data_IF_935859919718
#
_entry.id   IF_935859919718
#
_cell.length_a   1.000
_cell.length_b   1.000
_cell.length_c   1.000
_cell.angle_alpha   90.00
_cell.angle_beta   90.00
_cell.angle_gamma   90.00
#
_symmetry.space_group_name_H-M   'P 1'
#
loop_
_entity.id
_entity.type
_entity.pdbx_description
1 polymer ?
#
# COMPACT_ATOMS: atom_id res chain seq x y z
N UNK A 1 -62.72 -44.13 -11.73
CA UNK A 1 -60.83 -45.13 -10.91
C UNK A 1 -60.14 -43.91 -10.92
N UNK A 2 -59.97 -43.32 -9.79
CA UNK A 2 -58.81 -43.93 -8.50
C UNK A 2 -57.49 -43.53 -9.85
N UNK A 3 -57.28 -42.33 -9.62
CA UNK A 3 -55.19 -41.92 -9.74
C UNK A 3 -54.63 -41.77 -8.40
N UNK A 4 -54.21 -42.42 -7.61
CA UNK A 4 -53.67 -42.61 -6.29
C UNK A 4 -52.09 -41.70 -6.53
N UNK A 5 -51.99 -40.67 -5.40
CA UNK A 5 -50.91 -39.96 -5.20
C UNK A 5 -49.46 -40.81 -5.17
N UNK A 6 -48.47 -40.15 -5.25
CA UNK A 6 -47.06 -40.65 -5.14
C UNK A 6 -46.43 -39.64 -4.69
N UNK A 7 -46.29 -38.96 -3.48
CA UNK A 7 -45.50 -38.15 -2.72
C UNK A 7 -43.98 -38.48 -2.57
N UNK A 8 -42.82 -38.39 -3.58
CA UNK A 8 -41.87 -38.73 -3.58
C UNK A 8 -40.69 -37.32 -2.42
N UNK A 9 -40.96 -37.92 -1.12
CA UNK A 9 -39.97 -36.80 -0.05
C UNK A 9 -38.46 -37.54 -0.29
N UNK A 10 -37.41 -36.62 -1.07
CA UNK A 10 -35.99 -36.55 -1.26
C UNK A 10 -35.64 -36.03 0.55
N UNK A 11 -34.55 -37.12 0.88
CA UNK A 11 -34.18 -36.61 2.06
C UNK A 11 -32.98 -36.13 1.81
N UNK A 12 -32.94 -34.65 1.95
CA UNK A 12 -31.31 -34.58 1.63
C UNK A 12 -30.44 -34.24 2.74
N UNK A 13 -29.63 -35.40 2.67
CA UNK A 13 -28.49 -35.29 4.16
C UNK A 13 -27.64 -34.35 3.39
N UNK A 14 -27.88 -33.13 4.33
CA UNK A 14 -27.08 -31.75 5.24
C UNK A 14 -25.52 -32.49 4.99
N UNK A 15 -24.61 -32.67 4.76
CA UNK A 15 -23.48 -32.95 4.62
C UNK A 15 -22.24 -32.00 5.31
N UNK A 16 -22.64 -31.83 6.52
CA UNK A 16 -21.67 -30.72 7.37
C UNK A 16 -20.23 -31.20 6.67
N UNK A 17 -19.55 -30.57 5.83
CA UNK A 17 -18.16 -30.43 5.61
C UNK A 17 -17.39 -29.91 6.82
N UNK A 18 -17.08 -30.29 7.52
CA UNK A 18 -15.91 -30.07 8.23
C UNK A 18 -14.80 -30.23 7.82
N UNK A 19 -14.64 -28.49 7.38
CA UNK A 19 -12.92 -27.49 6.79
C UNK A 19 -12.36 -28.40 8.22
N UNK A 20 -11.62 -28.62 7.96
CA UNK A 20 -9.68 -29.05 8.81
C UNK A 20 -9.64 -27.43 9.56
N UNK A 21 -9.92 -27.53 10.61
CA UNK A 21 -9.20 -26.46 11.58
C UNK A 21 -8.17 -26.32 11.64
N UNK A 22 -7.04 -25.44 10.79
CA UNK A 22 -6.05 -24.90 11.00
C UNK A 22 -5.14 -24.75 12.00
N UNK A 23 -4.54 -25.28 13.05
CA UNK A 23 -3.85 -25.08 14.11
C UNK A 23 -3.88 -24.09 14.41
N UNK A 24 -4.54 -22.96 15.63
CA UNK A 24 -4.22 -21.87 15.88
C UNK A 24 -2.89 -21.76 16.87
N UNK A 25 -1.95 -20.97 16.28
CA UNK A 25 -0.53 -20.68 17.14
C UNK A 25 -0.56 -19.48 17.80
N UNK A 26 0.49 -19.41 18.73
CA UNK A 26 0.77 -17.85 18.85
C UNK A 26 2.15 -17.97 18.74
N UNK A 27 2.50 -16.67 18.72
CA UNK A 27 3.52 -16.11 18.77
C UNK A 27 3.97 -14.79 18.75
N UNK A 28 5.40 -14.72 19.16
CA UNK A 28 6.06 -12.56 19.19
C UNK A 28 7.42 -12.80 18.05
N UNK A 29 6.87 -11.73 17.17
CA UNK A 29 7.82 -11.63 16.22
C UNK A 29 9.32 -10.58 16.88
N UNK A 30 10.34 -10.73 15.73
CA UNK A 30 11.72 -9.96 16.29
C UNK A 30 12.37 -9.90 14.89
N UNK A 31 13.00 -8.29 15.12
CA UNK A 31 13.28 -7.93 14.25
C UNK A 31 14.94 -8.03 14.00
N UNK A 32 15.23 -8.57 13.51
CA UNK A 32 17.37 -8.78 13.19
C UNK A 32 17.54 -7.30 11.73
N UNK A 33 18.68 -6.83 11.93
CA UNK A 33 19.40 -5.94 10.97
C UNK A 33 19.41 -4.39 11.49
N UNK A 34 19.81 -3.38 10.93
CA UNK A 34 20.05 -2.00 11.57
C UNK A 34 18.83 -1.71 12.19
N UNK A 35 17.82 -1.97 12.91
CA UNK A 35 17.24 -1.81 13.65
C UNK A 35 16.84 -3.51 14.45
N UNK A 36 17.42 -3.71 15.60
CA UNK A 36 17.30 -5.21 15.99
C UNK A 36 16.15 -5.19 17.19
N UNK A 37 15.18 -5.99 17.43
CA UNK A 37 14.58 -6.11 19.28
C UNK A 37 13.42 -7.05 18.98
N UNK A 38 12.49 -7.01 19.81
CA UNK A 38 11.42 -7.14 19.52
C UNK A 38 10.23 -6.41 19.21
N UNK A 39 9.42 -6.90 18.88
CA UNK A 39 8.52 -6.62 17.71
C UNK A 39 6.84 -6.40 18.87
N UNK A 40 6.67 -5.14 19.75
CA UNK A 40 5.12 -4.62 20.12
C UNK A 40 4.43 -3.64 18.94
N UNK A 41 3.22 -3.21 19.86
CA UNK A 41 2.64 -3.07 19.61
C UNK A 41 1.89 -1.66 20.34
N UNK A 42 1.79 -0.25 19.62
CA UNK A 42 0.68 0.56 20.41
C UNK A 42 -0.54 0.44 20.32
N UNK A 43 -1.39 0.45 21.22
CA UNK A 43 -2.72 0.70 21.81
C UNK A 43 -3.71 0.92 20.60
N UNK A 44 -3.33 1.14 19.17
CA UNK A 44 -3.85 1.20 18.12
C UNK A 44 -3.35 0.24 16.81
N UNK A 45 -2.90 -0.81 17.81
CA UNK A 45 -2.16 -1.53 17.15
C UNK A 45 -1.32 -2.01 15.80
N UNK A 46 -0.76 -0.67 15.79
CA UNK A 46 0.55 -0.72 14.86
C UNK A 46 1.50 -1.25 15.59
N UNK A 47 2.54 -1.90 14.67
CA UNK A 47 3.39 -2.71 14.98
C UNK A 47 4.74 -2.12 15.12
N UNK A 48 5.33 -1.82 16.16
CA UNK A 48 6.95 -1.45 15.97
C UNK A 48 8.11 -2.38 16.65
N UNK A 49 8.91 -2.28 16.14
CA UNK A 49 10.37 -2.64 16.73
C UNK A 49 10.79 -1.52 18.13
N UNK A 50 11.30 -2.75 19.40
CA UNK A 50 11.40 -0.93 20.29
C UNK A 50 10.64 -1.34 21.57
N UNK A 51 9.37 -1.80 21.12
CA UNK A 51 8.30 -1.83 22.10
C UNK A 51 8.44 -3.55 23.06
N UNK A 52 7.72 -3.53 23.97
CA UNK A 52 7.38 -4.95 24.81
C UNK A 52 6.88 -5.49 24.07
N UNK A 53 6.89 -7.18 24.10
CA UNK A 53 7.25 -7.99 22.68
C UNK A 53 5.36 -8.16 22.90
N UNK A 54 4.63 -8.14 21.49
CA UNK A 54 3.16 -7.94 21.61
C UNK A 54 3.16 -9.63 21.13
N UNK A 55 1.98 -10.58 21.72
CA UNK A 55 1.43 -11.86 21.21
C UNK A 55 0.39 -11.50 19.97
N UNK A 56 0.55 -12.40 19.18
CA UNK A 56 -0.09 -12.64 18.09
C UNK A 56 -0.53 -13.93 18.20
N UNK A 57 -1.52 -13.95 16.94
CA UNK A 57 -2.19 -15.75 16.93
C UNK A 57 -1.90 -15.87 15.55
N UNK A 58 -1.27 -16.84 14.61
CA UNK A 58 -1.54 -17.15 13.26
C UNK A 58 -2.48 -18.06 13.21
N UNK A 59 -3.56 -18.36 12.33
CA UNK A 59 -4.88 -18.89 12.02
C UNK A 59 -4.15 -19.17 10.25
N UNK A 60 -3.71 -19.91 9.96
CA UNK A 60 -3.81 -20.75 8.73
C UNK A 60 -2.37 -19.66 7.69
N UNK A 61 -2.39 -19.34 6.91
CA UNK A 61 -1.71 -18.00 6.35
C UNK A 61 -2.18 -16.48 6.96
N UNK A 62 -2.76 -16.17 7.94
CA UNK A 62 -3.42 -14.64 8.29
C UNK A 62 -2.93 -14.93 9.93
N UNK A 63 -2.20 -13.42 10.21
CA UNK A 63 -2.43 -12.94 11.76
C UNK A 63 -2.99 -12.36 12.15
N UNK A 64 -3.32 -12.61 13.48
CA UNK A 64 -3.94 -11.50 14.64
C UNK A 64 -3.33 -11.43 15.60
N UNK A 65 -3.44 -9.95 16.42
CA UNK A 65 -3.24 -9.48 17.59
C UNK A 65 -4.06 -10.26 18.45
N UNK A 66 -3.50 -10.42 19.85
CA UNK A 66 -4.15 -10.64 21.40
C UNK A 66 -5.22 -10.27 21.61
N UNK A 67 -5.20 -9.42 21.02
CA UNK A 67 -7.14 -8.74 20.93
C UNK A 67 -8.68 -9.14 19.83
N UNK A 68 -8.07 -9.98 19.20
CA UNK A 68 -9.07 -10.40 17.91
C UNK A 68 -8.53 -9.31 16.59
N UNK A 69 -7.85 -8.14 16.91
CA UNK A 69 -7.65 -7.33 15.30
C UNK A 69 -6.87 -8.49 14.59
N UNK A 70 -7.35 -8.07 13.03
CA UNK A 70 -6.82 -8.79 12.02
C UNK A 70 -5.48 -7.77 11.41
N UNK A 71 -4.27 -8.52 11.53
CA UNK A 71 -3.28 -8.17 11.09
C UNK A 71 -3.18 -8.14 9.79
N UNK A 72 -2.50 -6.86 9.16
CA UNK A 72 -2.26 -6.49 7.58
C UNK A 72 -1.23 -5.47 7.48
N UNK A 73 -0.79 -5.19 6.47
CA UNK A 73 -0.10 -4.26 5.55
C UNK A 73 -0.82 -3.05 5.33
N UNK A 74 -0.89 -2.06 5.60
CA UNK A 74 -1.96 -1.10 5.40
C UNK A 74 -1.43 -0.24 4.34
N UNK A 75 -2.44 0.15 3.66
CA UNK A 75 -2.33 1.08 2.44
C UNK A 75 -2.57 2.62 2.66
N UNK A 76 -1.21 3.61 2.08
CA UNK A 76 -0.19 2.87 0.95
C UNK A 76 0.66 2.19 1.23
N UNK A 77 1.00 2.90 2.10
CA UNK A 77 2.67 2.58 3.12
C UNK A 77 3.39 1.73 3.42
N UNK A 78 1.97 0.35 2.96
CA UNK A 78 2.40 -1.24 3.55
C UNK A 78 2.83 -1.11 5.17
N UNK A 79 2.49 -0.54 5.87
CA UNK A 79 3.34 -0.22 7.53
C UNK A 79 2.36 -1.56 8.22
N UNK A 80 3.29 -2.87 8.98
CA UNK A 80 2.34 -3.54 10.13
C UNK A 80 1.17 -2.91 10.70
N UNK A 81 0.00 -2.89 10.98
CA UNK A 81 -0.53 -3.06 12.08
C UNK A 81 -1.97 -4.08 12.04
N UNK A 82 -2.53 -4.00 13.53
CA UNK A 82 -3.62 -4.82 13.43
C UNK A 82 -4.86 -3.67 13.83
N UNK A 83 -5.68 -4.34 13.07
CA UNK A 83 -7.18 -2.65 12.83
C UNK A 83 -8.53 -3.98 13.67
N UNK A 84 -9.31 -2.81 14.27
CA UNK A 84 -10.74 -3.73 14.91
C UNK A 84 -11.50 -3.45 13.47
N UNK A 85 -12.04 -4.95 13.54
CA UNK A 85 -12.83 -5.51 12.44
C UNK A 85 -11.98 -5.58 11.29
N UNK A 86 -10.79 -5.32 10.83
CA UNK A 86 -10.16 -5.66 9.63
C UNK A 86 -9.95 -7.17 9.41
N UNK A 87 -10.28 -7.48 8.33
CA UNK A 87 -9.70 -8.79 7.64
C UNK A 87 -8.41 -8.73 7.42
N UNK A 88 -7.70 -9.85 8.14
CA UNK A 88 -6.55 -9.93 8.40
C UNK A 88 -5.95 -10.29 6.88
N UNK A 89 -4.75 -9.83 6.54
CA UNK A 89 -3.94 -9.91 5.33
C UNK A 89 -3.26 -11.51 4.94
N UNK A 90 -3.62 -12.00 4.10
CA UNK A 90 -2.97 -13.60 4.33
C UNK A 90 -1.55 -13.90 2.76
N UNK A 91 -1.38 -14.38 3.42
CA UNK A 91 0.50 -14.81 2.89
C UNK A 91 1.59 -14.80 4.03
N UNK A 92 1.24 -14.92 5.23
CA UNK A 92 2.63 -15.29 6.14
C UNK A 92 2.56 -16.93 6.55
N UNK A 93 3.80 -16.66 6.08
CA UNK A 93 4.64 -17.96 5.84
C UNK A 93 5.99 -17.96 7.58
N UNK A 94 5.58 -19.26 7.84
CA UNK A 94 6.21 -19.07 9.37
C UNK A 94 7.46 -20.87 8.79
N UNK A 95 8.66 -20.88 8.80
CA UNK A 95 9.64 -21.41 8.16
C UNK A 95 10.13 -21.97 9.54
N UNK A 96 10.83 -23.23 9.08
CA UNK A 96 11.33 -24.08 10.09
C UNK A 96 12.24 -23.71 11.45
N UNK A 97 13.27 -22.47 10.78
CA UNK A 97 14.16 -21.77 11.88
C UNK A 97 13.68 -20.89 12.22
N UNK A 98 12.76 -20.41 12.27
CA UNK A 98 11.72 -18.97 12.58
C UNK A 98 11.91 -18.01 11.86
N UNK A 99 12.37 -18.19 10.70
CA UNK A 99 12.19 -17.19 9.48
C UNK A 99 11.00 -16.84 8.89
N UNK A 100 10.45 -15.65 8.80
CA UNK A 100 9.27 -15.25 8.81
C UNK A 100 9.19 -14.24 7.27
N UNK A 101 8.03 -14.60 6.51
CA UNK A 101 7.61 -14.20 4.88
C UNK A 101 6.47 -13.91 4.59
N UNK A 102 6.13 -13.02 4.41
CA UNK A 102 5.06 -12.75 3.62
C UNK A 102 4.45 -12.42 2.16
N UNK A 103 3.53 -13.28 1.73
CA UNK A 103 3.90 -13.95 0.12
C UNK A 103 5.33 -14.14 -0.26
N UNK A 104 5.75 -14.33 0.30
CA UNK A 104 7.51 -15.08 -0.13
C UNK A 104 8.47 -13.92 -0.13
N UNK A 105 8.07 -12.85 0.37
CA UNK A 105 9.55 -11.67 0.62
C UNK A 105 9.62 -11.98 1.90
N UNK A 106 11.20 -11.94 2.19
CA UNK A 106 11.84 -12.44 3.73
C UNK A 106 12.49 -10.99 3.95
N UNK A 107 12.60 -10.10 3.64
CA UNK A 107 13.32 -8.85 3.60
C UNK A 107 11.62 -7.46 3.81
N UNK A 108 12.19 -6.99 4.84
CA UNK A 108 11.14 -5.85 4.80
C UNK A 108 12.02 -4.80 5.48
N UNK A 109 11.13 -3.70 5.71
CA UNK A 109 11.58 -2.40 6.06
C UNK A 109 11.54 -1.67 7.22
N UNK A 110 12.54 -1.44 8.01
CA UNK A 110 12.65 -0.37 9.40
C UNK A 110 12.84 0.19 9.19
N UNK A 111 11.59 1.86 9.62
CA UNK A 111 12.28 2.99 9.62
C UNK A 111 12.18 3.84 10.85
N UNK A 112 12.95 5.12 10.92
CA UNK A 112 13.13 5.65 12.17
C UNK A 112 11.16 6.12 12.59
N UNK A 113 11.03 5.68 13.76
CA UNK A 113 9.98 6.24 14.18
C UNK A 113 10.29 7.42 15.46
N UNK A 114 9.14 7.57 16.05
CA UNK A 114 9.65 8.11 17.92
C UNK A 114 10.29 7.38 18.91
N UNK A 115 11.36 7.87 20.08
CA UNK A 115 11.71 7.38 21.27
C UNK A 115 11.93 6.36 21.00
N UNK A 116 13.50 6.32 19.80
CA UNK A 116 13.93 4.83 19.36
C UNK A 116 13.53 3.41 19.20
N UNK A 117 12.29 4.13 18.79
CA UNK A 117 11.54 3.35 17.76
C UNK A 117 11.37 3.19 16.53
N UNK A 118 11.02 1.82 15.81
CA UNK A 118 10.76 1.50 14.40
C UNK A 118 9.64 1.12 13.81
N UNK A 119 9.06 1.80 12.86
CA UNK A 119 7.50 1.74 11.93
C UNK A 119 8.42 0.28 11.09
N UNK A 120 7.78 -1.17 10.70
CA UNK A 120 7.61 -1.71 10.23
C UNK A 120 7.13 -1.84 8.66
N UNK A 121 7.58 -1.76 7.77
CA UNK A 121 7.12 -1.81 6.07
C UNK A 121 7.35 -2.84 5.70
N UNK A 122 6.29 -3.31 4.60
CA UNK A 122 6.46 -4.16 3.35
C UNK A 122 7.36 -3.41 2.53
N UNK A 123 7.45 -2.34 2.11
CA UNK A 123 7.77 -1.41 1.03
C UNK A 123 9.06 -0.38 1.58
N UNK A 124 9.95 -0.44 0.43
CA UNK A 124 11.20 1.00 1.01
C UNK A 124 10.34 2.19 0.66
N UNK A 125 11.34 2.24 1.54
CA UNK A 125 11.30 4.17 1.22
C UNK A 125 9.99 4.78 1.82
N UNK A 126 9.61 4.11 3.25
CA UNK A 126 7.80 5.14 3.47
C UNK A 126 8.19 5.49 4.83
N UNK A 127 9.57 5.79 5.18
CA UNK A 127 9.53 6.63 5.92
C UNK A 127 11.22 7.12 6.48
N UNK A 128 11.77 8.16 6.95
CA UNK A 128 12.99 8.71 7.35
C UNK A 128 14.05 7.43 7.91
N UNK A 129 15.58 7.37 7.37
CA UNK A 129 16.49 6.52 7.81
C UNK A 129 16.26 5.26 7.66
N UNK A 130 15.24 4.56 6.88
CA UNK A 130 14.99 3.37 6.27
C UNK A 130 16.19 2.35 6.05
N UNK A 131 15.42 1.30 6.72
CA UNK A 131 17.12 0.10 6.36
C UNK A 131 16.31 -1.67 6.00
N UNK A 132 17.15 -2.27 5.73
CA UNK A 132 16.55 -3.15 5.75
C UNK A 132 16.46 -4.26 7.15
N UNK A 133 15.69 -5.14 6.88
CA UNK A 133 14.93 -6.13 8.33
C UNK A 133 14.73 -7.45 8.19
N UNK A 134 15.00 -8.29 8.60
CA UNK A 134 14.41 -9.74 8.43
C UNK A 134 13.78 -9.99 9.55
N UNK A 135 12.52 -10.59 9.84
CA UNK A 135 11.79 -10.96 10.63
C UNK A 135 11.57 -12.27 10.93
N UNK A 136 11.54 -12.81 12.33
CA UNK A 136 11.91 -13.92 13.10
C UNK A 136 10.52 -14.00 14.06
N UNK A 137 10.42 -15.33 14.49
CA UNK A 137 9.16 -16.02 14.97
C UNK A 137 9.93 -16.71 16.58
N UNK A 138 9.14 -16.85 17.42
CA UNK A 138 9.65 -17.59 18.60
C UNK A 138 8.80 -18.97 18.42
N UNK A 139 7.52 -18.90 17.97
CA UNK A 139 6.15 -19.86 17.58
C UNK A 139 5.70 -20.26 16.17
N UNK A 140 4.71 -20.82 15.92
CA UNK A 140 4.03 -21.62 14.87
C UNK A 140 4.99 -21.52 13.74
N UNK A 141 6.09 -22.31 14.15
CA UNK A 141 6.69 -22.81 13.38
C UNK A 141 6.67 -24.27 13.18
N UNK A 142 6.40 -24.74 11.88
CA UNK A 142 5.78 -26.21 11.51
C UNK A 142 6.95 -27.31 11.82
N UNK A 143 6.68 -28.66 12.45
CA UNK A 143 7.71 -29.44 12.78
C UNK A 143 8.75 -29.65 11.96
N UNK A 144 9.85 -29.29 12.38
CA UNK A 144 10.95 -29.90 11.00
C UNK A 144 10.97 -31.47 10.89
N UNK A 145 11.44 -32.03 9.39
CA UNK A 145 11.86 -33.40 9.30
C UNK A 145 13.13 -33.39 10.41
N UNK A 146 13.07 -34.39 11.11
CA UNK A 146 14.46 -34.44 12.08
C UNK A 146 15.39 -35.10 10.97
N UNK A 147 16.85 -34.03 11.31
CA UNK A 147 17.69 -34.64 10.41
C UNK A 147 18.02 -35.89 10.38
N UNK A 148 18.14 -36.48 9.15
CA UNK A 148 18.40 -37.95 9.48
C UNK A 148 19.88 -38.25 9.60
N UNK A 149 19.74 -38.60 10.40
CA UNK A 149 21.43 -38.77 11.58
C UNK A 149 22.28 -40.04 10.30
N UNK A 150 22.26 -39.27 9.62
CA UNK A 150 23.52 -39.81 8.87
C UNK A 150 24.88 -40.25 9.24
N UNK A 151 25.18 -41.12 9.54
CA UNK A 151 26.27 -41.89 10.54
C UNK A 151 27.65 -40.87 10.14
N UNK A 152 28.70 -40.65 11.26
CA UNK A 152 29.55 -40.46 11.01
C UNK A 152 30.84 -40.19 9.98
N UNK A 153 31.40 -39.64 9.43
CA UNK A 153 32.73 -39.75 8.83
C UNK A 153 33.63 -38.53 8.96
N UNK A 154 34.56 -38.36 9.06
CA UNK A 154 35.94 -38.22 9.86
C UNK A 154 35.92 -36.23 10.17
N UNK A 155 36.13 -35.96 10.79
CA UNK A 155 37.14 -34.60 11.41
C UNK A 155 38.37 -34.62 10.56
N UNK A 156 38.37 -33.07 10.18
CA UNK A 156 39.15 -32.21 9.84
C UNK A 156 39.66 -31.54 11.07
N UNK A 157 40.96 -30.77 11.35
CA UNK A 157 41.04 -30.83 12.63
C UNK A 157 40.60 -28.79 12.46
N UNK A 158 40.54 -28.32 13.54
CA UNK A 158 40.38 -27.40 13.56
C UNK A 158 41.15 -26.25 13.10
N UNK A 159 41.46 -25.43 12.74
CA UNK A 159 41.75 -23.98 12.45
C UNK A 159 41.54 -22.79 13.86
N UNK A 160 42.89 -22.20 14.44
CA UNK A 160 42.95 -21.61 15.07
C UNK A 160 42.29 -20.26 14.83
N UNK A 161 41.97 -18.93 15.58
CA UNK A 161 41.21 -18.43 15.34
C UNK A 161 42.20 -17.58 16.36
N UNK A 162 43.09 -16.69 16.27
CA UNK A 162 43.93 -15.40 17.02
C UNK A 162 43.26 -14.46 17.24
N UNK A 163 42.90 -13.69 17.60
CA UNK A 163 42.31 -12.61 18.36
C UNK A 163 43.47 -11.59 18.43
N UNK A 164 43.16 -10.49 17.47
CA UNK A 164 44.25 -9.33 17.62
C UNK A 164 43.06 -7.70 18.29
N UNK A 165 43.14 -7.50 19.66
CA UNK A 165 42.90 -5.94 19.74
C UNK A 165 44.06 -4.93 19.30
N UNK A 166 43.88 -3.95 18.61
CA UNK A 166 44.72 -2.83 18.33
C UNK A 166 43.60 -1.57 18.29
N UNK A 167 44.29 -0.71 19.22
CA UNK A 167 44.01 0.77 19.28
C UNK A 167 44.34 1.20 18.28
N UNK A 168 43.44 2.83 18.02
CA UNK A 168 43.28 3.98 17.19
C UNK A 168 45.08 4.87 17.52
N UNK A 169 45.62 5.71 16.99
CA UNK A 169 45.28 7.05 16.73
C UNK A 169 45.25 7.63 15.35
N UNK A 170 45.45 8.38 14.66
CA UNK A 170 44.91 9.35 13.52
C UNK A 170 45.80 9.89 12.65
N UNK A 171 45.99 9.70 11.49
CA UNK A 171 46.71 10.60 10.74
C UNK A 171 46.51 11.09 9.49
N UNK A 172 46.04 12.13 9.09
CA UNK A 172 45.80 13.09 7.96
C UNK A 172 46.77 12.72 6.30
N UNK A 173 46.06 12.69 5.66
CA UNK A 173 46.89 12.47 3.92
C UNK A 173 46.59 13.51 3.34
N UNK A 174 47.82 14.19 3.02
CA UNK A 174 47.83 15.42 1.98
C UNK A 174 47.78 14.38 0.38
N UNK A 175 46.88 14.98 0.10
CA UNK A 175 47.39 14.34 -1.63
C UNK A 175 47.83 15.65 -2.48
N UNK A 176 49.16 14.90 -3.47
CA UNK A 176 49.73 15.33 -3.86
C UNK A 176 48.98 15.16 -5.47
N UNK A 177 48.51 16.40 -6.30
CA UNK A 177 48.58 16.15 -7.94
C UNK A 177 49.56 16.37 -8.32
N UNK A 178 49.80 15.39 -9.40
CA UNK A 178 50.35 15.34 -10.37
C UNK A 178 49.80 15.87 -11.58
N UNK A 179 49.97 17.18 -12.18
CA UNK A 179 49.50 17.64 -13.23
C UNK A 179 50.14 17.11 -14.30
N UNK A 180 49.16 16.42 -15.35
CA UNK A 180 50.09 16.18 -16.93
C UNK A 180 49.21 16.70 -17.75
N UNK A 181 49.55 18.01 -18.70
CA UNK A 181 49.15 18.58 -19.54
C UNK A 181 49.49 17.86 -20.59
N UNK A 182 48.58 17.51 -21.73
CA UNK A 182 48.63 16.75 -23.57
C UNK A 182 47.70 17.73 -23.98
N UNK A 183 48.39 18.44 -25.07
CA UNK A 183 47.18 19.17 -25.96
C UNK A 183 47.59 18.65 -27.27
N UNK A 184 46.11 18.16 -27.96
CA UNK A 184 46.36 17.70 -29.31
C UNK A 184 44.58 18.27 -29.64
N UNK A 185 44.57 18.31 -30.89
CA UNK A 185 43.37 19.04 -31.27
C UNK A 185 42.43 17.99 -32.33
N UNK A 186 41.04 18.72 -32.20
CA UNK A 186 40.01 18.48 -33.14
C UNK A 186 39.55 17.24 -33.49
N UNK A 187 38.41 16.72 -33.36
CA UNK A 187 37.80 15.58 -34.72
C UNK A 187 36.19 15.64 -33.78
N UNK A 188 35.19 16.03 -34.67
CA UNK A 188 33.46 15.96 -34.20
C UNK A 188 33.34 15.14 -33.65
N UNK A 189 32.67 15.14 -32.48
CA UNK A 189 32.46 13.97 -32.09
C UNK A 189 30.85 13.62 -32.18
N UNK A 190 30.42 12.39 -32.51
CA UNK A 190 28.89 12.22 -32.33
C UNK A 190 28.47 12.66 -31.29
N UNK A 191 27.44 13.17 -31.51
CA UNK A 191 26.49 13.77 -30.40
C UNK A 191 25.87 12.33 -29.69
N UNK A 192 25.79 12.83 -28.67
CA UNK A 192 25.43 11.33 -27.91
C UNK A 192 24.31 11.09 -27.80
N UNK A 193 23.53 10.10 -27.48
CA UNK A 193 21.75 9.81 -27.52
C UNK A 193 21.45 10.80 -27.03
N UNK A 194 20.48 11.47 -26.92
CA UNK A 194 20.10 12.38 -26.06
C UNK A 194 19.26 11.51 -24.70
N UNK A 195 19.78 11.75 -23.71
CA UNK A 195 18.94 11.26 -22.31
C UNK A 195 17.33 11.65 -22.54
N UNK A 196 16.72 10.79 -22.29
CA UNK A 196 15.00 10.86 -22.09
C UNK A 196 14.97 12.31 -20.94
N UNK A 197 14.32 13.43 -21.56
CA UNK A 197 14.10 14.55 -20.64
C UNK A 197 13.18 13.64 -19.77
N UNK A 198 13.15 14.62 -18.89
CA UNK A 198 12.24 14.44 -17.42
C UNK A 198 11.07 14.14 -17.74
N UNK A 199 9.72 13.42 -17.73
CA UNK A 199 8.27 13.59 -18.11
C UNK A 199 8.05 14.10 -17.58
N UNK A 200 6.91 15.30 -18.40
CA UNK A 200 6.43 16.64 -18.16
C UNK A 200 5.13 16.43 -17.15
N UNK A 201 4.97 15.13 -16.77
CA UNK A 201 3.93 14.44 -15.86
C UNK A 201 4.28 12.79 -15.41
N UNK A 202 3.28 12.71 -14.41
CA UNK A 202 3.90 11.68 -13.16
C UNK A 202 3.20 10.30 -13.82
N UNK A 203 3.95 8.83 -13.55
CA UNK A 203 2.79 8.19 -14.23
C UNK A 203 1.75 8.18 -14.03
N UNK A 204 1.37 7.42 -14.78
CA UNK A 204 -0.55 7.25 -14.64
C UNK A 204 -0.80 5.83 -14.33
N UNK A 205 0.26 5.73 -13.45
CA UNK A 205 -0.26 4.09 -12.69
C UNK A 205 0.06 4.24 -11.03
N UNK A 206 0.17 3.28 -10.33
CA UNK A 206 0.68 3.06 -8.66
C UNK A 206 1.86 2.42 -8.29
N UNK A 207 2.56 2.70 -9.73
CA UNK A 207 4.07 2.09 -9.28
C UNK A 207 4.88 2.84 -8.52
N UNK A 208 4.70 4.11 -8.41
CA UNK A 208 5.86 4.88 -7.40
C UNK A 208 4.93 5.61 -6.05
N UNK A 209 5.51 6.42 -5.84
CA UNK A 209 4.50 7.08 -4.51
C UNK A 209 3.16 7.82 -4.98
N UNK A 210 2.19 7.18 -4.25
CA UNK A 210 0.84 8.01 -4.40
C UNK A 210 0.22 8.46 -3.36
N UNK A 211 -1.33 9.03 -3.51
CA UNK A 211 -1.73 9.45 -2.10
C UNK A 211 -3.31 9.22 -3.06
N UNK A 212 -3.82 8.26 -2.49
CA UNK A 212 -5.50 8.15 -2.30
C UNK A 212 -6.37 9.12 -1.69
N UNK A 213 -7.70 8.93 -1.98
CA UNK A 213 -8.37 10.21 -1.24
C UNK A 213 -8.80 9.91 0.19
N UNK A 214 -8.58 10.56 1.09
CA UNK A 214 -8.79 10.53 2.52
C UNK A 214 -9.78 10.92 3.04
N UNK A 215 -10.93 11.49 2.03
CA UNK A 215 -12.54 11.92 2.14
C UNK A 215 -12.93 11.68 0.62
N UNK A 216 -13.99 10.83 0.78
CA UNK A 216 -15.13 11.04 -0.78
C UNK A 216 -16.52 11.76 0.36
N UNK A 217 -16.39 12.64 -0.93
CA UNK A 217 -18.21 13.01 0.05
C UNK A 217 -19.21 13.11 -1.41
N UNK A 218 -20.36 12.41 -1.49
CA UNK A 218 -21.19 12.52 -2.52
C UNK A 218 -21.92 14.23 -2.31
N UNK A 219 -22.36 14.94 -2.85
CA UNK A 219 -22.91 15.58 -3.45
C UNK A 219 -24.27 15.98 -4.15
N UNK A 220 -25.39 15.49 -3.59
CA UNK A 220 -26.60 15.50 -4.07
C UNK A 220 -27.67 17.01 -4.70
N UNK A 221 -27.12 17.17 -5.63
CA UNK A 221 -28.37 18.69 -6.09
C UNK A 221 -29.62 18.23 -5.93
N UNK A 222 -30.23 17.44 -5.81
CA UNK A 222 -31.88 17.26 -5.44
C UNK A 222 -31.75 17.27 -3.87
N UNK A 223 -31.24 17.13 -3.14
CA UNK A 223 -31.22 17.52 -1.56
C UNK A 223 -29.82 18.14 -1.00
N UNK A 224 -30.52 19.77 -1.29
CA UNK A 224 -28.72 20.77 -1.74
C UNK A 224 -28.53 20.68 -0.04
N UNK A 225 -29.46 20.70 0.75
CA UNK A 225 -28.99 21.07 2.33
C UNK A 225 -28.36 19.70 3.29
N UNK A 226 -28.49 18.67 2.41
CA UNK A 226 -28.56 17.07 3.52
C UNK A 226 -26.90 16.86 2.94
N UNK A 227 -25.83 17.12 4.14
CA UNK A 227 -24.81 15.99 3.48
C UNK A 227 -24.80 14.55 3.89
N UNK A 228 -24.58 13.80 2.93
CA UNK A 228 -24.60 12.86 2.60
C UNK A 228 -23.35 12.00 3.68
N UNK A 229 -22.51 12.79 4.08
CA UNK A 229 -21.44 12.30 4.88
C UNK A 229 -20.09 11.76 4.27
N UNK A 230 -19.40 10.46 4.91
CA UNK A 230 -18.43 10.14 4.09
C UNK A 230 -18.51 9.09 3.21
N UNK A 231 -18.12 8.15 2.20
CA UNK A 231 -17.98 7.37 1.43
C UNK A 231 -17.06 6.93 0.94
N UNK A 232 -17.13 5.63 0.37
CA UNK A 232 -15.92 4.66 0.04
C UNK A 232 -15.79 4.98 -1.70
N UNK A 233 -17.04 5.48 -2.06
CA UNK A 233 -17.67 5.18 -3.79
C UNK A 233 -17.35 6.60 -4.12
N UNK A 234 -16.70 6.74 -5.41
CA UNK A 234 -17.15 8.05 -6.06
C UNK A 234 -18.23 7.70 -7.41
N UNK A 235 -19.41 8.54 -7.36
CA UNK A 235 -20.54 9.23 -8.09
C UNK A 235 -20.26 10.13 -8.98
N UNK A 236 -20.98 9.89 -10.27
CA UNK A 236 -21.12 11.11 -11.07
C UNK A 236 -22.55 10.53 -11.40
N UNK A 237 -23.81 11.46 -11.59
CA UNK A 237 -24.92 11.53 -12.77
C UNK A 237 -24.90 12.87 -12.98
N UNK A 238 -26.74 12.93 -13.10
CA UNK A 238 -27.21 14.20 -13.28
C UNK A 238 -27.61 15.27 -12.19
N UNK A 239 -27.87 14.20 -10.50
CA UNK A 239 -28.07 14.43 -9.33
C UNK A 239 -26.48 14.90 -8.75
N UNK A 240 -26.12 14.13 -8.57
CA UNK A 240 -24.85 13.28 -7.25
C UNK A 240 -23.39 13.61 -8.32
N UNK A 241 -22.74 14.26 -7.58
CA UNK A 241 -21.13 14.05 -8.08
C UNK A 241 -20.49 13.92 -7.13
N UNK A 242 -19.32 13.71 -6.81
CA UNK A 242 -18.32 13.38 -6.12
C UNK A 242 -17.13 14.38 -5.43
N UNK A 243 -16.87 14.53 -4.63
CA UNK A 243 -15.58 15.58 -4.23
C UNK A 243 -14.92 14.83 -3.32
N UNK A 244 -13.43 14.84 -3.55
CA UNK A 244 -12.85 13.76 -3.33
C UNK A 244 -11.55 14.82 -2.31
N UNK A 245 -11.07 14.84 -1.18
CA UNK A 245 -9.78 15.26 -0.39
C UNK A 245 -8.80 14.27 -0.56
N UNK A 246 -7.57 15.28 -0.39
CA UNK A 246 -6.85 13.82 -0.60
C UNK A 246 -5.45 15.38 0.18
N UNK A 247 -5.00 14.71 1.26
CA UNK A 247 -3.82 15.12 2.26
C UNK A 247 -2.11 15.25 1.94
N UNK A 248 -2.53 15.92 1.29
CA UNK A 248 -0.68 15.75 0.77
C UNK A 248 0.66 15.91 1.61
N UNK A 249 1.27 14.76 1.67
CA UNK A 249 2.54 14.80 2.57
C UNK A 249 3.80 15.63 2.79
N UNK A 250 4.30 16.67 3.79
CA UNK A 250 5.28 17.60 3.90
C UNK A 250 6.16 17.63 2.88
N UNK A 251 6.64 15.71 3.39
CA UNK A 251 7.92 15.20 2.22
C UNK A 251 7.45 15.77 0.98
N UNK A 252 6.32 15.91 0.14
CA UNK A 252 6.17 15.93 -1.03
C UNK A 252 6.46 17.56 -1.39
N UNK A 253 7.03 18.22 -0.62
CA UNK A 253 7.90 19.78 -0.64
C UNK A 253 8.73 19.67 -1.99
N UNK A 254 8.41 20.31 -3.01
CA UNK A 254 8.92 20.83 -4.14
C UNK A 254 9.08 19.60 -5.37
N UNK A 255 8.24 18.47 -5.54
CA UNK A 255 7.92 17.38 -6.10
C UNK A 255 6.61 18.14 -6.76
N UNK A 256 6.30 17.37 -7.74
CA UNK A 256 5.47 16.88 -9.15
C UNK A 256 4.29 15.96 -8.53
N UNK A 257 2.94 16.34 -9.31
CA UNK A 257 1.88 15.53 -8.39
C UNK A 257 1.52 15.61 -9.93
N UNK A 258 0.68 14.40 -10.13
CA UNK A 258 -0.44 14.01 -10.98
C UNK A 258 -2.07 13.80 -11.00
N UNK A 259 -2.65 14.13 -11.27
CA UNK A 259 -3.80 13.75 -10.92
C UNK A 259 -4.45 12.82 -11.23
N UNK A 260 -5.10 11.38 -11.37
CA UNK A 260 -5.12 10.23 -12.63
C UNK A 260 -6.34 9.92 -11.95
N UNK A 261 -7.40 9.29 -13.00
CA UNK A 261 -8.20 8.33 -12.75
C UNK A 261 -7.69 7.22 -13.57
N UNK A 262 -7.97 5.77 -12.39
CA UNK A 262 -7.65 4.73 -13.11
C UNK A 262 -9.28 3.96 -13.35
N UNK A 263 -9.62 3.16 -13.99
CA UNK A 263 -10.50 2.53 -14.51
C UNK A 263 -10.29 1.10 -15.53
N UNK A 264 -9.91 0.52 -14.58
CA UNK A 264 -9.61 -0.68 -15.08
C UNK A 264 -11.41 -1.59 -15.70
N UNK A 265 -10.79 -2.69 -16.86
CA UNK A 265 -12.09 -3.40 -17.02
C UNK A 265 -12.32 -4.47 -15.97
N UNK A 266 -13.62 -5.01 -15.39
CA UNK A 266 -14.77 -5.75 -14.74
C UNK A 266 -13.76 -7.13 -14.14
N UNK A 267 -13.32 -7.82 -15.45
CA UNK A 267 -12.61 -9.01 -15.33
C UNK A 267 -11.14 -8.77 -14.62
N UNK A 268 -10.90 -7.30 -14.05
CA UNK A 268 -9.15 -7.29 -13.72
C UNK A 268 -9.84 -6.71 -12.00
N UNK A 269 -10.68 -7.00 -11.48
CA UNK A 269 -11.00 -6.59 -10.17
C UNK A 269 -11.77 -7.93 -9.48
N UNK A 270 -11.23 -7.25 -8.18
CA UNK A 270 -11.55 -8.60 -7.10
C UNK A 270 -12.33 -7.78 -6.07
N UNK A 271 -12.12 -6.58 -5.29
CA UNK A 271 -12.60 -6.46 -4.38
C UNK A 271 -13.13 -5.11 -4.37
N UNK A 272 -13.42 -4.67 -5.79
CA UNK A 272 -14.11 -3.23 -6.41
C UNK A 272 -14.72 -3.86 -7.30
N UNK A 273 -16.13 -2.71 -7.69
CA UNK A 273 -16.87 -2.94 -8.67
C UNK A 273 -16.89 -1.34 -9.72
N UNK A 274 -17.45 -1.45 -10.56
CA UNK A 274 -18.19 0.06 -11.31
C UNK A 274 -19.35 -0.35 -11.84
N UNK A 275 -20.03 0.60 -11.97
CA UNK A 275 -21.47 0.62 -12.85
C UNK A 275 -21.23 1.91 -13.87
N UNK A 276 -21.57 1.71 -15.12
CA UNK A 276 -21.01 3.18 -15.89
C UNK A 276 -22.70 2.60 -17.15
N UNK A 277 -22.82 3.88 -17.57
CA UNK A 277 -24.22 3.95 -18.38
C UNK A 277 -24.10 5.33 -19.10
N UNK A 278 -24.43 5.41 -20.29
CA UNK A 278 -24.30 6.97 -21.02
C UNK A 278 -23.53 7.01 -21.60
N UNK A 279 -22.82 8.21 -22.15
CA UNK A 279 -21.56 8.08 -22.99
C UNK A 279 -20.44 8.07 -22.56
N UNK A 280 -19.88 8.13 -20.61
CA UNK A 280 -19.12 7.96 -20.06
C UNK A 280 -18.03 9.31 -20.03
N UNK A 281 -19.12 10.35 -20.30
CA UNK A 281 -18.58 11.75 -20.27
C UNK A 281 -18.40 12.44 -18.94
N UNK A 282 -17.08 12.14 -18.20
CA UNK A 282 -16.79 13.43 -16.66
C UNK A 282 -15.80 14.15 -16.83
N UNK A 283 -16.43 15.11 -15.95
CA UNK A 283 -15.52 16.29 -15.92
C UNK A 283 -14.82 16.52 -14.11
N UNK A 284 -13.64 16.60 -14.68
CA UNK A 284 -12.55 16.57 -13.35
C UNK A 284 -12.96 18.32 -13.26
N UNK A 285 -12.60 18.92 -11.73
CA UNK A 285 -12.02 20.14 -11.48
C UNK A 285 -11.21 20.27 -10.09
N UNK A 286 -10.56 20.84 -9.91
CA UNK A 286 -9.74 21.54 -8.58
C UNK A 286 -10.86 22.69 -8.01
N UNK A 287 -11.00 22.17 -6.88
CA UNK A 287 -12.56 23.25 -6.03
C UNK A 287 -10.91 24.32 -4.92
N UNK A 288 -11.88 25.41 -4.74
CA UNK A 288 -10.84 27.05 -4.10
C UNK A 288 -10.70 26.13 -2.29
N UNK A 289 -11.39 25.20 -1.88
CA UNK A 289 -11.49 24.90 -0.82
C UNK A 289 -11.77 23.14 -0.21
N UNK A 290 -11.11 22.66 1.01
CA UNK A 290 -11.23 21.64 0.87
C UNK A 290 -12.47 20.92 1.53
N UNK A 291 -13.43 20.27 1.27
CA UNK A 291 -14.76 19.52 1.75
C UNK A 291 -14.58 19.01 3.43
N UNK A 292 -15.60 18.60 3.75
CA UNK A 292 -15.76 17.87 4.94
C UNK A 292 -16.78 17.05 5.15
N UNK A 293 -17.34 16.47 6.20
CA UNK A 293 -18.16 15.19 6.55
C UNK A 293 -19.50 16.27 6.53
N UNK A 294 -19.44 17.29 6.56
CA UNK A 294 -20.82 17.97 6.51
C UNK A 294 -21.26 18.90 5.44
N UNK A 295 -20.00 18.77 4.29
CA UNK A 295 -20.51 19.65 2.87
C UNK A 295 -21.60 19.03 2.04
N UNK A 296 -22.60 19.70 1.65
CA UNK A 296 -23.67 19.75 0.86
C UNK A 296 -23.80 20.44 -0.60
N UNK A 297 -24.69 20.78 -1.40
CA UNK A 297 -24.65 21.10 -2.40
C UNK A 297 -24.87 22.13 -2.74
N UNK A 298 -25.45 22.86 -1.52
CA UNK A 298 -25.47 23.93 -0.85
C UNK A 298 -24.01 24.99 -0.26
N UNK A 299 -23.42 24.16 0.32
CA UNK A 299 -22.32 25.06 1.26
C UNK A 299 -20.78 23.72 0.59
N UNK A 300 -20.88 23.23 -1.09
CA UNK A 300 -19.68 22.96 -1.29
C UNK A 300 -18.54 23.63 -2.01
N UNK A 301 -17.24 23.55 -1.81
CA UNK A 301 -16.39 24.34 -2.01
C UNK A 301 -16.41 24.59 -3.64
N UNK A 302 -16.60 25.73 -3.71
CA UNK A 302 -16.71 26.59 -5.42
C UNK A 302 -15.71 25.77 -6.55
N UNK A 303 -15.83 26.05 -7.98
CA UNK A 303 -14.92 24.91 -8.70
C UNK A 303 -13.66 26.48 -8.34
N UNK A 304 -12.82 26.47 -8.31
CA UNK A 304 -11.66 27.21 -8.81
C UNK A 304 -10.97 26.99 -10.41
N UNK A 305 -11.10 25.63 -10.90
CA UNK A 305 -10.78 25.40 -12.34
C UNK A 305 -11.37 24.00 -12.23
N UNK A 306 -11.44 23.80 -14.15
CA UNK A 306 -11.97 23.14 -14.46
C UNK A 306 -10.60 22.58 -15.42
N UNK A 307 -10.13 21.11 -14.60
CA UNK A 307 -9.24 20.53 -15.04
C UNK A 307 -8.82 19.74 -16.74
N UNK A 308 -10.35 18.62 -16.53
CA UNK A 308 -10.38 18.36 -17.76
C UNK A 308 -11.54 17.30 -17.61
N UNK A 309 -12.13 17.58 -19.02
CA UNK A 309 -13.40 16.15 -19.35
C UNK A 309 -12.60 15.18 -19.75
N UNK A 310 -13.02 14.18 -19.46
CA UNK A 310 -12.30 12.88 -20.13
C UNK A 310 -13.62 11.89 -20.70
N UNK A 311 -13.55 11.23 -21.94
CA UNK A 311 -14.66 10.17 -22.04
C UNK A 311 -13.84 8.69 -21.73
N UNK A 312 -14.55 8.20 -20.58
CA UNK A 312 -14.34 7.17 -19.88
C UNK A 312 -14.42 5.57 -20.26
N UNK A 313 -13.30 5.11 -20.37
CA UNK A 313 -13.93 3.41 -21.11
C UNK A 313 -13.00 2.34 -20.34
N UNK A 314 -13.43 1.64 -20.11
CA UNK A 314 -13.02 -0.06 -19.47
C UNK A 314 -11.24 -0.34 -19.90
N UNK A 315 -10.82 -0.24 -19.08
CA UNK A 315 -8.90 -0.66 -19.27
C UNK A 315 -8.09 0.34 -19.11
N UNK A 316 -8.20 1.81 -19.34
CA UNK A 316 -7.69 2.86 -19.34
C UNK A 316 -7.18 3.31 -18.13
N UNK A 317 -6.45 4.16 -17.60
CA UNK A 317 -5.68 5.39 -16.91
C UNK A 317 -6.00 6.40 -17.73
N UNK A 318 -6.23 7.49 -17.06
CA UNK A 318 -6.23 9.17 -17.25
C UNK A 318 -5.54 10.33 -16.64
N UNK A 319 -4.78 10.75 -17.12
CA UNK A 319 -4.11 11.98 -16.60
C UNK A 319 -4.84 13.34 -16.71
N UNK A 320 -5.39 13.74 -15.72
CA UNK A 320 -6.23 14.62 -15.42
C UNK A 320 -5.49 15.75 -15.17
N UNK A 321 -4.27 16.33 -14.76
CA UNK A 321 -3.68 17.30 -14.41
C UNK A 321 -2.39 17.15 -13.92
N UNK A 322 -1.36 17.69 -14.09
CA UNK A 322 0.26 17.62 -13.29
C UNK A 322 0.01 19.65 -12.78
N UNK A 323 0.64 18.86 -11.76
CA UNK A 323 0.78 20.41 -10.63
C UNK A 323 1.93 20.59 -9.84
N UNK A 324 2.20 21.53 -9.49
CA UNK A 324 3.21 21.34 -7.99
C UNK A 324 2.21 20.58 -6.90
N UNK A 325 3.05 19.69 -6.21
CA UNK A 325 2.41 18.90 -4.89
C UNK A 325 2.14 20.29 -3.80
N UNK A 326 1.01 20.06 -3.35
CA UNK A 326 0.69 21.11 -2.54
C UNK A 326 1.06 20.79 -0.77
N UNK A 327 2.41 20.31 -1.19
CA UNK A 327 2.89 19.69 0.37
C UNK A 327 2.53 20.34 1.93
N UNK A 328 1.93 19.92 2.85
CA UNK A 328 1.44 19.80 3.93
C UNK A 328 0.24 19.99 4.24
N UNK A 329 -0.40 20.36 2.45
CA UNK A 329 -2.02 20.74 2.63
C UNK A 329 -2.66 19.89 2.08
N UNK A 330 -4.33 20.17 2.49
CA UNK A 330 -5.43 18.98 1.94
C UNK A 330 -5.91 20.08 0.94
N UNK A 331 -6.15 18.92 -0.52
CA UNK A 331 -6.88 19.66 -1.81
C UNK A 331 -7.79 18.73 -2.19
N UNK A 332 -8.73 19.78 -2.55
CA UNK A 332 -9.98 18.57 -3.26
C UNK A 332 -10.32 18.96 -4.62
N UNK A 333 -10.55 17.89 -5.20
CA UNK A 333 -11.02 18.07 -6.46
C UNK A 333 -12.20 17.11 -6.56
N UNK A 334 -13.32 17.47 -7.82
CA UNK A 334 -14.75 17.13 -7.61
C UNK A 334 -14.61 16.72 -8.95
N UNK A 335 -15.58 15.31 -9.06
CA UNK A 335 -16.12 14.75 -10.23
C UNK A 335 -17.05 14.79 -10.55
N UNK A 336 -17.84 15.42 -11.74
CA UNK A 336 -19.31 15.52 -12.03
C UNK A 336 -19.45 14.84 -13.33
N UNK A 337 -20.47 13.85 -13.67
CA UNK A 337 -20.96 13.89 -15.31
C UNK A 337 -21.34 14.96 -15.50
N UNK A 338 -21.25 14.49 -17.45
CA UNK A 338 -21.33 15.35 -18.47
C UNK A 338 -22.40 14.49 -19.16
N UNK A 339 -24.10 15.48 -20.37
CA UNK A 339 -24.33 14.88 -20.29
C UNK A 339 -25.49 13.54 -20.06
N UNK A 340 -25.35 12.22 -20.27
CA UNK A 340 -26.18 11.01 -19.73
C UNK A 340 -25.32 10.00 -19.50
N UNK A 341 -24.16 10.69 -18.99
CA UNK A 341 -23.47 9.63 -18.11
C UNK A 341 -23.78 9.53 -16.47
N UNK A 342 -24.46 8.03 -16.08
CA UNK A 342 -24.04 7.88 -14.86
C UNK A 342 -22.88 6.69 -14.92
N UNK A 343 -22.05 7.49 -13.35
CA UNK A 343 -20.95 6.24 -13.19
C UNK A 343 -21.39 6.09 -11.61
N UNK A 344 -20.65 4.82 -11.12
CA UNK A 344 -20.52 4.88 -9.64
C UNK A 344 -19.21 3.63 -9.67
N UNK A 345 -18.21 3.89 -8.71
CA UNK A 345 -17.75 2.96 -8.66
C UNK A 345 -16.85 3.03 -6.86
N UNK A 346 -16.24 1.75 -6.71
CA UNK A 346 -15.91 1.78 -5.31
C UNK A 346 -14.37 1.96 -5.56
N UNK A 347 -13.89 3.09 -4.66
CA UNK A 347 -12.13 3.42 -4.89
C UNK A 347 -11.67 2.49 -4.08
N UNK A 348 -10.84 1.89 -5.25
CA UNK A 348 -9.99 0.76 -4.78
C UNK A 348 -8.25 0.71 -5.25
N UNK A 349 -7.66 0.07 -4.33
CA UNK A 349 -5.93 -0.54 -5.47
C UNK A 349 -5.83 -1.24 -5.67
N UNK A 350 -6.35 -2.55 -4.92
CA UNK A 350 -6.32 -3.98 -5.38
C UNK A 350 -7.21 -5.00 -6.69
N UNK A 351 -6.40 -5.45 -6.65
CA UNK A 351 -5.01 -5.47 -7.51
C UNK A 351 -4.81 -4.31 -8.88
N UNK A 352 -6.32 -4.54 -9.18
CA UNK A 352 -6.61 -3.30 -10.15
C UNK A 352 -6.75 -2.19 -9.80
N UNK A 353 -6.44 -1.09 -9.93
CA UNK A 353 -6.67 0.19 -9.03
C UNK A 353 -7.72 0.55 -9.48
N UNK A 354 -8.86 1.23 -9.31
CA UNK A 354 -9.78 2.08 -9.79
C UNK A 354 -10.14 3.02 -8.56
N UNK A 355 -10.57 4.58 -9.36
CA UNK A 355 -10.73 5.35 -8.67
C UNK A 355 -9.74 6.77 -9.00
N UNK A 356 -9.71 7.55 -8.24
CA UNK A 356 -9.08 9.03 -7.97
C UNK A 356 -7.96 9.12 -7.49
N UNK A 357 -6.56 9.00 -7.68
CA UNK A 357 -5.68 9.07 -7.34
C UNK A 357 -4.81 10.37 -7.76
N UNK A 358 -3.43 10.65 -6.60
CA UNK A 358 -2.65 11.59 -7.32
C UNK A 358 -1.29 11.00 -6.88
N UNK A 359 -0.73 10.98 -8.17
CA UNK A 359 0.69 10.07 -8.34
C UNK A 359 2.05 11.08 -8.56
N UNK A 360 3.00 11.31 -7.57
CA UNK A 360 4.11 11.74 -7.38
C UNK A 360 5.33 11.66 -7.89
N UNK A 361 6.21 12.29 -8.79
CA UNK A 361 7.63 12.36 -9.25
C UNK A 361 8.41 13.92 -8.88
#
# INVERSE_FOLDING_TARGET
MRYTLASLASLAAAAQALAPRGEQCSFHLKAAGSASGNIGQLSSGQARIGLSPATFKLDGDTAWDSQGRGCWWTPPTKLLQCDVGQIPEKGWKFECDGSVSFNGQKEFYQCDADNGQYNIYLLNGQGKDCAKVTLTSDGCTPECPKPKTTGAQPTCPPKETVTVTQQQPPKTITVTQVITSVVTQGCPTPTPPQQPQPPKSCPTNLSGPYEFPHLIIPVDSSNPDKAAGTSYNGQADSKISSIFNFDIPGSYKGKTCSLVFLFPKKENLETSDWKLSGSGEVVFSKLKGVANQKTTANNAPAVESELKTVQIVPGNGYSIATFDCPAGNAVSFQMKSKGDTSLWFFEDYNPSPLGLYITVC
#
